data_IF_114277695080
#
_entry.id   IF_114277695080
#
_cell.length_a   1.000
_cell.length_b   1.000
_cell.length_c   1.000
_cell.angle_alpha   90.00
_cell.angle_beta   90.00
_cell.angle_gamma   90.00
#
_symmetry.space_group_name_H-M   'P 1'
#
loop_
_entity.id
_entity.type
_entity.pdbx_description
1 polymer ?
#
# COMPACT_ATOMS: atom_id res chain seq x y z
N UNK A 1 -0.20 23.59 -17.11
CA UNK A 1 0.99 22.98 -17.62
C UNK A 1 2.10 23.32 -15.79
N UNK A 2 2.41 22.62 -15.37
CA UNK A 2 3.33 22.39 -14.11
C UNK A 2 4.08 23.69 -14.00
N UNK A 3 4.48 24.21 -12.94
CA UNK A 3 4.89 25.12 -12.49
C UNK A 3 5.75 25.83 -11.41
N UNK A 4 6.54 26.29 -11.18
CA UNK A 4 6.84 26.85 -9.30
C UNK A 4 6.13 28.37 -9.25
N UNK A 5 5.66 28.15 -8.43
CA UNK A 5 4.90 29.23 -7.68
C UNK A 5 5.52 30.02 -6.80
N UNK A 6 6.60 31.16 -7.24
CA UNK A 6 7.15 32.18 -6.86
C UNK A 6 8.62 31.72 -6.70
N UNK A 7 9.69 32.20 -5.83
CA UNK A 7 10.91 31.72 -5.16
C UNK A 7 11.17 31.58 -3.48
N UNK A 8 11.93 30.85 -2.92
CA UNK A 8 12.01 31.31 -1.78
C UNK A 8 13.13 30.67 -1.27
N UNK A 9 13.90 31.42 -0.26
CA UNK A 9 14.94 31.31 0.86
C UNK A 9 14.84 29.26 1.84
N UNK A 10 13.30 29.87 1.95
CA UNK A 10 13.08 28.52 2.78
C UNK A 10 12.82 27.29 2.79
N UNK A 11 12.58 26.82 1.43
CA UNK A 11 11.91 25.71 0.65
C UNK A 11 11.01 25.63 -0.03
N UNK A 12 9.91 24.57 -0.49
CA UNK A 12 9.54 24.41 -0.98
C UNK A 12 8.63 23.27 -1.23
N UNK A 13 7.01 23.21 -1.21
CA UNK A 13 5.99 22.74 -0.64
C UNK A 13 5.19 21.90 -1.94
N UNK A 14 4.82 20.78 -1.90
CA UNK A 14 4.36 20.03 -3.16
C UNK A 14 2.97 19.40 -2.65
N UNK A 15 1.75 19.89 -3.04
CA UNK A 15 0.42 18.85 -2.68
C UNK A 15 0.17 17.17 -2.82
N UNK A 16 0.08 16.58 -1.79
CA UNK A 16 -0.12 15.21 -1.82
C UNK A 16 -1.18 14.65 -2.26
N UNK A 17 -2.18 15.86 -3.26
CA UNK A 17 -3.27 14.91 -3.91
C UNK A 17 -3.14 14.23 -4.96
N UNK A 18 -2.23 14.77 -5.80
CA UNK A 18 -1.80 13.99 -7.08
C UNK A 18 -1.07 13.13 -7.45
N UNK A 19 -1.32 11.99 -8.02
CA UNK A 19 -0.11 10.81 -8.03
C UNK A 19 1.36 10.84 -8.16
N UNK A 20 1.35 11.60 -9.54
CA UNK A 20 2.22 12.22 -10.01
C UNK A 20 3.52 12.48 -9.01
N UNK A 21 2.96 13.46 -8.20
CA UNK A 21 3.83 13.48 -6.51
C UNK A 21 4.82 12.67 -6.44
N UNK A 22 4.18 10.96 -6.40
CA UNK A 22 5.57 9.97 -6.11
C UNK A 22 6.65 9.90 -6.96
N UNK A 23 6.27 10.51 -8.15
CA UNK A 23 7.21 10.47 -9.25
C UNK A 23 8.28 10.95 -8.50
N UNK A 24 7.80 12.24 -8.36
CA UNK A 24 8.71 13.48 -7.78
C UNK A 24 9.69 13.16 -6.46
N UNK A 25 8.87 12.50 -5.69
CA UNK A 25 9.52 11.70 -4.41
C UNK A 25 10.30 10.79 -4.85
N UNK A 26 10.07 9.72 -5.38
CA UNK A 26 11.00 8.84 -5.72
C UNK A 26 12.57 9.36 -6.77
N UNK A 27 12.24 10.18 -7.62
CA UNK A 27 13.06 10.99 -7.98
C UNK A 27 13.79 11.89 -7.33
N UNK A 28 13.81 12.55 -6.34
CA UNK A 28 14.52 13.20 -5.39
C UNK A 28 14.80 12.40 -4.30
N UNK A 29 14.47 11.48 -4.13
CA UNK A 29 15.12 10.19 -3.10
C UNK A 29 16.62 9.46 -3.88
N UNK A 30 16.22 9.44 -5.13
CA UNK A 30 17.02 8.94 -5.87
C UNK A 30 18.08 9.61 -6.21
N UNK A 31 17.87 11.07 -6.22
CA UNK A 31 18.96 11.90 -6.56
C UNK A 31 19.49 12.25 -4.54
N UNK A 32 18.94 11.73 -3.82
CA UNK A 32 20.06 12.04 -2.55
C UNK A 32 19.09 13.21 -1.97
N UNK A 33 17.91 13.56 -2.49
CA UNK A 33 17.59 14.80 -1.86
C UNK A 33 16.40 14.52 -0.52
N UNK A 34 17.28 15.59 0.62
CA UNK A 34 16.69 15.94 1.91
C UNK A 34 14.68 16.08 1.39
N UNK A 35 13.97 15.62 1.64
CA UNK A 35 12.63 15.58 1.74
C UNK A 35 11.85 15.26 3.04
N UNK A 36 11.16 15.68 3.26
CA UNK A 36 10.24 15.26 4.25
C UNK A 36 8.54 15.44 4.17
N UNK A 37 7.59 14.92 4.51
CA UNK A 37 6.30 14.85 4.92
C UNK A 37 5.68 15.49 5.90
N UNK A 38 4.53 16.83 5.73
CA UNK A 38 4.01 17.44 6.76
C UNK A 38 3.63 16.73 7.84
N UNK A 39 3.09 16.00 8.92
CA UNK A 39 2.51 15.43 9.61
C UNK A 39 0.71 16.28 10.09
N UNK A 40 0.89 17.30 9.75
CA UNK A 40 -0.31 18.21 10.51
C UNK A 40 -0.23 19.29 9.12
N UNK A 41 -1.39 20.01 9.05
CA UNK A 41 -2.10 21.21 8.09
C UNK A 41 -1.26 22.19 8.94
N UNK A 42 -1.24 23.05 7.94
CA UNK A 42 -0.28 24.43 7.91
C UNK A 42 -0.68 25.53 6.67
N UNK A 43 -0.42 26.37 7.49
CA UNK A 43 -0.86 27.43 6.34
C UNK A 43 0.59 28.46 6.38
N UNK A 44 0.67 28.75 4.81
CA UNK A 44 2.18 29.41 4.22
C UNK A 44 1.57 30.50 2.83
N UNK A 45 1.46 32.12 4.15
CA UNK A 45 0.72 32.82 2.96
C UNK A 45 -0.44 32.84 3.00
N UNK A 46 -1.00 32.62 1.76
CA UNK A 46 -2.86 32.46 1.08
C UNK A 46 -3.41 31.16 0.97
N UNK A 47 -2.27 29.88 1.18
CA UNK A 47 -2.15 28.66 1.04
C UNK A 47 -2.41 27.57 1.64
N UNK A 48 -3.51 27.13 1.77
CA UNK A 48 -3.80 25.98 3.23
C UNK A 48 -2.78 24.40 2.17
N UNK A 49 -2.32 23.71 3.30
CA UNK A 49 -1.54 22.68 3.18
C UNK A 49 -2.04 21.52 4.09
N UNK A 50 -2.40 20.23 3.46
CA UNK A 50 -2.78 19.24 4.54
C UNK A 50 -1.40 17.90 4.71
N UNK A 51 -1.77 17.25 5.84
CA UNK A 51 -0.67 15.85 5.72
C UNK A 51 -0.75 15.41 5.08
N UNK A 52 0.87 14.93 4.25
CA UNK A 52 1.57 14.65 3.62
C UNK A 52 1.97 15.67 2.28
N UNK A 53 1.80 16.82 2.37
CA UNK A 53 2.35 17.57 1.78
C UNK A 53 3.77 17.38 2.04
N UNK A 54 4.44 17.23 0.66
CA UNK A 54 6.05 17.07 0.41
C UNK A 54 6.71 18.27 0.65
N UNK A 55 7.62 18.64 1.51
CA UNK A 55 8.55 19.66 1.87
C UNK A 55 9.61 19.79 1.35
N UNK A 56 10.18 20.59 0.55
CA UNK A 56 11.75 20.05 0.37
C UNK A 56 12.31 21.13 0.70
N UNK A 57 13.46 21.17 1.71
CA UNK A 57 14.39 22.23 2.16
C UNK A 57 14.30 23.55 0.60
N UNK A 58 14.90 24.19 0.93
CA UNK A 58 15.71 25.23 0.66
C UNK A 58 16.84 24.84 -0.75
N UNK A 59 16.70 24.42 -1.89
CA UNK A 59 17.81 24.18 -2.91
C UNK A 59 18.61 25.05 -3.50
N UNK A 60 20.06 25.04 -3.81
CA UNK A 60 21.05 25.76 -4.38
C UNK A 60 20.52 26.30 -5.88
N UNK A 61 20.35 25.39 -6.19
CA UNK A 61 19.55 25.35 -8.24
C UNK A 61 18.11 24.53 -8.32
N UNK A 62 17.32 25.78 -8.44
CA UNK A 62 15.94 26.20 -8.08
C UNK A 62 15.60 25.45 -10.06
N UNK A 63 16.73 24.97 -10.74
CA UNK A 63 16.12 24.67 -11.72
C UNK A 63 15.47 23.11 -11.91
N UNK A 64 16.35 22.11 -11.48
CA UNK A 64 15.97 20.97 -10.80
C UNK A 64 14.28 21.04 -10.40
N UNK A 65 13.53 22.15 -9.60
CA UNK A 65 12.67 21.90 -9.04
C UNK A 65 11.32 21.96 -10.13
N UNK A 66 12.19 23.17 -10.99
CA UNK A 66 11.40 23.83 -11.95
C UNK A 66 11.61 22.54 -13.44
N UNK A 67 11.95 21.82 -13.42
CA UNK A 67 12.21 20.44 -14.19
C UNK A 67 10.72 20.07 -13.46
N UNK A 68 11.25 18.78 -12.24
CA UNK A 68 10.19 18.77 -11.79
C UNK A 68 8.64 18.97 -11.96
N UNK A 69 8.35 20.31 -11.65
CA UNK A 69 7.15 20.48 -11.77
C UNK A 69 6.64 20.64 -13.31
N UNK A 70 7.54 21.41 -14.30
CA UNK A 70 7.18 21.01 -15.90
C UNK A 70 6.57 19.52 -15.80
N UNK A 71 7.85 18.60 -15.92
CA UNK A 71 7.60 17.36 -16.26
C UNK A 71 6.65 16.34 -15.69
N UNK A 72 5.92 16.96 -14.17
CA UNK A 72 5.29 15.87 -13.81
C UNK A 72 4.12 16.56 -13.73
N UNK A 73 3.62 17.78 -14.15
CA UNK A 73 2.67 18.59 -14.44
C UNK A 73 1.88 19.28 -12.84
N UNK A 74 3.08 19.46 -11.90
CA UNK A 74 2.59 19.26 -10.88
C UNK A 74 2.96 20.88 -10.41
N UNK A 75 1.83 22.13 -9.49
CA UNK A 75 2.22 22.86 -8.66
C UNK A 75 3.17 22.73 -7.73
N UNK A 76 4.62 23.41 -8.11
CA UNK A 76 5.23 23.56 -6.82
C UNK A 76 5.17 24.68 -5.97
N UNK A 77 4.82 25.31 -4.56
CA UNK A 77 5.34 26.29 -4.02
C UNK A 77 6.04 26.71 -3.32
N UNK A 78 6.69 28.16 -3.34
CA UNK A 78 8.05 28.35 -2.97
C UNK A 78 7.19 28.83 -1.57
N UNK A 79 7.94 28.16 -0.59
CA UNK A 79 7.44 28.57 1.63
C UNK A 79 7.45 30.17 1.30
N UNK A 80 6.93 30.68 2.02
CA UNK A 80 7.21 32.54 2.51
C UNK A 80 7.34 32.03 3.88
N UNK A 81 7.47 31.21 4.92
CA UNK A 81 7.98 30.63 6.26
C UNK A 81 9.50 29.58 6.37
N UNK A 82 9.88 29.26 7.14
CA UNK A 82 10.42 27.88 7.25
C UNK A 82 9.59 26.98 7.06
N UNK A 83 10.31 25.71 7.02
CA UNK A 83 9.64 24.43 6.99
C UNK A 83 8.70 23.65 8.34
N UNK A 84 7.62 23.66 8.50
CA UNK A 84 7.05 23.47 9.44
C UNK A 84 7.31 22.43 10.65
N UNK A 85 7.81 22.47 11.77
CA UNK A 85 7.98 21.65 12.75
C UNK A 85 7.48 20.14 12.77
N UNK A 86 5.87 20.04 12.55
CA UNK A 86 5.17 19.25 12.20
C UNK A 86 5.56 18.35 11.22
N UNK A 87 6.69 17.89 10.87
CA UNK A 87 7.22 16.97 9.54
C UNK A 87 7.76 15.52 9.80
N UNK A 88 7.88 14.85 9.42
CA UNK A 88 8.57 13.61 9.37
C UNK A 88 9.42 13.45 7.77
N UNK A 89 11.02 13.25 8.09
CA UNK A 89 12.19 12.53 6.95
C UNK A 89 11.19 11.37 6.37
N UNK A 90 11.15 11.93 4.71
CA UNK A 90 11.39 10.48 4.10
C UNK A 90 12.81 9.68 3.71
N UNK A 91 12.81 8.33 3.66
CA UNK A 91 13.82 8.25 3.09
C UNK A 91 13.56 6.75 2.14
N UNK A 92 14.52 7.03 0.95
CA UNK A 92 14.07 5.77 0.02
C UNK A 92 13.97 4.36 0.75
N UNK A 93 13.57 3.78 -0.27
CA UNK A 93 12.65 2.78 0.37
C UNK A 93 12.72 1.60 -0.81
N UNK A 94 13.14 0.63 -0.50
CA UNK A 94 13.60 -1.05 -1.07
C UNK A 94 12.09 -1.75 -1.04
N UNK A 95 12.02 -1.68 -2.49
CA UNK A 95 10.49 -2.40 -2.16
C UNK A 95 10.72 -3.87 -2.50
N UNK A 96 10.38 -4.68 -2.06
CA UNK A 96 10.20 -6.13 -2.75
C UNK A 96 8.63 -6.35 -3.62
N UNK A 97 8.23 -7.08 -4.38
CA UNK A 97 7.04 -7.76 -5.02
C UNK A 97 7.20 -9.28 -4.97
N UNK A 98 6.38 -9.80 -4.16
CA UNK A 98 6.33 -11.26 -4.24
C UNK A 98 5.94 -11.95 -5.46
N UNK A 99 6.66 -12.56 -6.10
CA UNK A 99 6.15 -13.25 -7.44
C UNK A 99 5.97 -14.88 -7.29
N UNK A 100 4.69 -15.26 -7.17
CA UNK A 100 4.83 -16.88 -7.32
C UNK A 100 5.25 -17.39 -8.44
N UNK A 101 5.50 -18.78 -8.41
CA UNK A 101 5.64 -19.59 -9.34
C UNK A 101 4.90 -20.03 -10.18
N UNK A 102 3.67 -20.14 -9.51
CA UNK A 102 2.02 -19.91 -10.14
C UNK A 102 2.00 -18.59 -10.77
N UNK A 103 1.15 -18.75 -11.89
CA UNK A 103 0.58 -17.33 -12.61
C UNK A 103 0.37 -16.55 -11.48
N UNK A 104 0.32 -15.15 -11.77
CA UNK A 104 -0.44 -13.98 -11.02
C UNK A 104 -0.06 -12.64 -11.88
N UNK A 105 -1.50 -12.29 -12.28
CA UNK A 105 -1.83 -11.54 -13.53
C UNK A 105 -2.05 -10.00 -12.26
N UNK A 106 -2.04 -9.98 -11.14
CA UNK A 106 -2.08 -9.33 -10.11
C UNK A 106 -0.57 -8.63 -10.11
N UNK A 107 0.03 -9.70 -9.81
CA UNK A 107 1.79 -9.35 -9.44
C UNK A 107 1.97 -8.68 -11.08
N UNK A 108 2.33 -9.22 -11.99
CA UNK A 108 2.37 -8.18 -13.23
C UNK A 108 1.36 -7.03 -13.04
N UNK A 109 0.42 -6.37 -12.67
CA UNK A 109 -0.19 -5.42 -12.90
C UNK A 109 0.34 -4.64 -12.05
N UNK A 110 0.59 -4.97 -10.89
CA UNK A 110 0.85 -4.52 -9.46
C UNK A 110 2.95 -4.02 -9.60
N UNK A 111 3.36 -4.61 -10.35
CA UNK A 111 4.83 -4.48 -10.99
C UNK A 111 5.01 -3.04 -12.40
N UNK A 112 4.13 -3.23 -13.30
CA UNK A 112 3.89 -2.24 -14.07
C UNK A 112 3.25 -0.67 -13.28
N UNK A 113 2.56 -1.21 -12.58
CA UNK A 113 2.11 0.46 -11.42
C UNK A 113 3.61 1.28 -11.36
N UNK A 114 4.04 -0.12 -10.05
CA UNK A 114 5.25 0.50 -9.56
C UNK A 114 6.91 1.05 -10.36
N UNK A 115 6.84 0.23 -11.33
CA UNK A 115 8.01 0.67 -12.43
C UNK A 115 7.51 1.82 -13.06
N UNK A 116 6.38 2.03 -13.65
CA UNK A 116 5.65 3.57 -14.44
C UNK A 116 5.79 4.68 -13.56
N UNK A 117 5.36 4.82 -11.94
CA UNK A 117 5.80 5.35 -10.71
C UNK A 117 7.03 5.62 -10.19
N UNK A 118 8.49 4.96 -10.81
CA UNK A 118 9.53 5.04 -10.30
C UNK A 118 10.18 4.14 -9.50
N UNK A 119 9.36 3.76 -8.69
CA UNK A 119 10.01 2.86 -7.42
C UNK A 119 10.78 1.84 -7.10
N UNK A 120 11.83 1.87 -6.54
CA UNK A 120 12.79 0.86 -6.17
C UNK A 120 12.48 -0.57 -6.13
N UNK A 121 11.79 -1.08 -7.03
CA UNK A 121 11.18 -2.24 -6.84
C UNK A 121 12.06 -3.64 -7.09
N UNK A 122 11.87 -4.85 -6.91
CA UNK A 122 12.68 -5.84 -6.87
C UNK A 122 11.85 -7.03 -7.09
N UNK A 123 11.82 -7.86 -7.92
CA UNK A 123 10.78 -9.59 -7.86
C UNK A 123 11.42 -10.22 -7.08
N UNK A 124 10.54 -10.50 -5.56
CA UNK A 124 10.82 -11.55 -4.69
C UNK A 124 10.46 -13.33 -4.84
N UNK A 125 11.22 -14.14 -5.49
CA UNK A 125 11.23 -15.37 -5.34
C UNK A 125 10.62 -16.23 -4.13
N UNK A 126 10.02 -17.34 -4.16
CA UNK A 126 10.07 -18.09 -3.18
C UNK A 126 11.53 -18.40 -2.50
N UNK A 127 12.34 -18.95 -3.39
CA UNK A 127 13.50 -18.85 -2.08
C UNK A 127 14.50 -17.44 -1.89
N UNK A 128 14.05 -16.70 -2.39
CA UNK A 128 14.40 -15.71 -1.58
C UNK A 128 13.79 -15.34 -0.36
N UNK A 129 12.35 -15.80 0.00
CA UNK A 129 11.86 -15.69 1.09
C UNK A 129 11.74 -16.48 1.93
N UNK A 130 12.37 -18.14 1.64
CA UNK A 130 12.89 -19.14 2.27
C UNK A 130 14.22 -19.00 2.48
N UNK A 131 15.40 -18.44 1.66
CA UNK A 131 16.87 -17.71 2.66
C UNK A 131 16.55 -16.48 3.80
N UNK A 132 15.49 -15.73 3.90
CA UNK A 132 15.43 -14.63 4.88
C UNK A 132 16.43 -13.95 4.97
N UNK A 133 16.25 -12.97 5.90
CA UNK A 133 17.52 -12.00 6.09
C UNK A 133 16.57 -10.61 4.90
N UNK A 134 15.71 -10.72 4.90
CA UNK A 134 14.84 -9.77 3.92
C UNK A 134 15.03 -8.51 4.23
N UNK A 135 15.18 -8.14 5.36
CA UNK A 135 15.39 -6.92 5.60
C UNK A 135 16.60 -6.40 5.91
N UNK A 136 17.32 -6.84 5.45
CA UNK A 136 18.93 -6.26 4.57
C UNK A 136 18.62 -6.20 3.49
N UNK A 137 17.54 -6.32 2.50
CA UNK A 137 17.58 -5.89 0.71
C UNK A 137 16.34 -5.56 1.23
N UNK A 138 15.43 -5.48 1.96
CA UNK A 138 13.57 -4.77 1.80
C UNK A 138 13.32 -3.91 3.05
N UNK A 139 12.52 -2.92 3.02
CA UNK A 139 12.31 -1.77 3.41
C UNK A 139 10.61 -1.75 4.00
N UNK A 140 10.10 -2.50 2.54
CA UNK A 140 8.92 -2.82 2.10
C UNK A 140 8.68 -4.10 1.29
N UNK A 141 7.58 -4.98 1.73
CA UNK A 141 7.51 -6.29 0.78
C UNK A 141 5.85 -6.42 0.60
N UNK A 142 5.55 -6.47 -0.54
CA UNK A 142 4.45 -6.73 -1.52
C UNK A 142 3.87 -8.01 -1.43
N UNK A 143 2.93 -8.59 -1.01
CA UNK A 143 2.30 -9.65 -1.55
C UNK A 143 1.03 -9.28 -1.90
N UNK A 144 0.73 -9.62 -3.36
CA UNK A 144 -0.15 -9.52 -4.14
C UNK A 144 -1.48 -10.31 -4.06
N UNK A 145 -2.41 -9.86 -4.95
CA UNK A 145 -4.11 -10.51 -4.69
C UNK A 145 -3.89 -12.18 -5.50
N UNK A 146 -3.07 -12.65 -4.58
CA UNK A 146 -2.53 -14.23 -4.35
C UNK A 146 -3.43 -14.97 -3.55
N UNK A 147 -3.93 -15.79 -3.71
CA UNK A 147 -4.29 -16.57 -2.51
C UNK A 147 -3.49 -17.64 -1.31
N UNK A 148 -3.67 -17.70 -0.38
CA UNK A 148 -2.69 -18.23 0.46
C UNK A 148 -2.24 -19.22 0.28
N UNK A 149 -3.24 -20.63 -0.58
CA UNK A 149 -2.54 -21.77 -0.88
C UNK A 149 -1.49 -21.69 -1.98
N UNK A 150 -1.81 -21.01 -2.68
CA UNK A 150 -0.62 -20.85 -3.84
C UNK A 150 0.15 -19.94 -3.19
N UNK A 151 0.50 -19.60 -1.96
CA UNK A 151 1.93 -18.83 -1.63
C UNK A 151 2.42 -19.74 -0.95
N UNK A 152 1.94 -20.47 0.24
CA UNK A 152 2.06 -21.47 0.89
C UNK A 152 2.76 -23.02 0.33
N UNK A 153 1.85 -23.42 -0.53
CA UNK A 153 1.93 -24.63 -1.05
C UNK A 153 0.71 -25.06 -2.34
N UNK A 154 0.75 -24.67 -3.41
CA UNK A 154 0.50 -24.58 -4.44
C UNK A 154 -0.16 -25.89 -4.99
N UNK A 155 0.25 -26.95 -4.49
CA UNK A 155 -0.29 -28.48 -4.73
C UNK A 155 -1.76 -27.98 -4.29
N UNK A 156 -2.59 -28.96 -4.78
CA UNK A 156 -3.95 -29.08 -4.35
C UNK A 156 -3.87 -30.15 -3.59
N UNK A 157 -4.23 -30.45 -2.56
CA UNK A 157 -4.62 -31.52 -1.38
C UNK A 157 -5.79 -31.99 -2.21
N UNK A 158 -7.05 -31.34 -2.59
CA UNK A 158 -8.24 -32.41 -3.10
C UNK A 158 -7.73 -32.73 -4.08
N UNK A 159 -8.30 -34.48 -3.92
CA UNK A 159 -7.94 -35.35 -5.49
C UNK A 159 -8.52 -34.85 -6.90
N UNK A 160 -9.71 -33.81 -6.86
CA UNK A 160 -10.93 -33.16 -7.93
C UNK A 160 -9.53 -31.98 -8.47
N UNK A 161 -8.94 -31.33 -7.65
CA UNK A 161 -8.07 -30.41 -8.13
C UNK A 161 -6.81 -30.70 -8.61
N UNK A 162 -6.14 -32.05 -7.74
CA UNK A 162 -5.12 -32.11 -7.88
C UNK A 162 -4.79 -33.22 -9.79
N UNK A 163 -6.08 -33.94 -10.23
CA UNK A 163 -6.33 -34.09 -11.62
C UNK A 163 -5.82 -32.96 -12.59
N UNK A 164 -6.13 -31.57 -12.33
CA UNK A 164 -5.32 -30.54 -13.59
C UNK A 164 -4.33 -29.98 -12.92
N UNK A 165 -3.84 -30.47 -11.77
CA UNK A 165 -2.19 -29.45 -11.75
C UNK A 165 -1.57 -30.42 -12.85
N UNK A 166 -0.44 -29.19 -13.25
CA UNK A 166 0.24 -29.52 -14.35
C UNK A 166 1.74 -29.24 -13.11
N UNK A 167 2.66 -30.10 -12.41
CA UNK A 167 3.88 -29.62 -12.16
C UNK A 167 4.88 -28.98 -13.39
N UNK A 168 5.66 -27.69 -12.40
CA UNK A 168 6.52 -27.17 -12.90
C UNK A 168 8.25 -27.95 -13.01
N UNK A 169 8.67 -27.38 -13.46
CA UNK A 169 10.23 -27.86 -13.48
C UNK A 169 10.61 -27.43 -12.10
N UNK A 170 11.33 -28.45 -11.07
CA UNK A 170 11.64 -28.72 -9.20
C UNK A 170 11.85 -27.30 -9.00
N UNK A 171 12.95 -26.33 -9.70
CA UNK A 171 13.71 -25.17 -9.54
C UNK A 171 12.06 -24.38 -9.34
N UNK A 172 11.09 -24.36 -10.22
CA UNK A 172 10.22 -23.78 -10.33
C UNK A 172 8.38 -24.06 -9.71
N UNK A 173 8.70 -25.01 -8.76
CA UNK A 173 7.80 -25.24 -8.30
C UNK A 173 7.39 -25.45 -6.52
N UNK A 174 6.45 -25.15 -5.90
CA UNK A 174 6.19 -25.12 -4.84
C UNK A 174 5.82 -23.33 -4.33
N UNK A 175 6.02 -23.28 -2.79
CA UNK A 175 5.35 -22.10 -2.78
C UNK A 175 6.69 -21.95 -1.21
N UNK A 176 6.42 -20.91 -0.32
CA UNK A 176 7.48 -20.28 0.32
C UNK A 176 7.17 -21.59 1.47
N UNK A 177 5.95 -22.11 1.83
CA UNK A 177 6.07 -23.25 2.83
C UNK A 177 5.96 -22.26 4.48
N UNK A 178 6.25 -22.90 5.47
CA UNK A 178 6.41 -22.41 6.75
C UNK A 178 7.71 -21.60 7.10
N UNK A 179 8.76 -22.46 6.94
CA UNK A 179 10.19 -21.79 6.55
C UNK A 179 9.93 -20.02 6.25
N UNK A 180 9.14 -19.86 4.88
CA UNK A 180 9.19 -18.54 4.70
C UNK A 180 8.05 -17.93 5.05
N UNK A 181 7.19 -18.32 5.98
CA UNK A 181 6.13 -17.52 7.02
C UNK A 181 7.20 -17.38 7.88
N UNK A 182 8.04 -18.18 8.47
CA UNK A 182 8.71 -17.79 9.81
C UNK A 182 9.75 -16.66 9.46
N UNK A 183 10.38 -16.54 8.20
CA UNK A 183 11.26 -15.45 7.68
C UNK A 183 10.60 -14.04 7.39
N UNK A 184 9.39 -14.03 7.24
CA UNK A 184 8.40 -12.93 6.78
C UNK A 184 7.86 -12.50 8.41
N UNK A 185 7.83 -13.25 8.93
CA UNK A 185 7.46 -12.95 10.84
C UNK A 185 8.91 -12.10 11.33
N UNK A 186 9.89 -12.78 10.78
CA UNK A 186 11.28 -12.34 11.60
C UNK A 186 11.49 -10.78 10.79
N UNK A 187 11.27 -10.74 9.32
CA UNK A 187 11.31 -9.86 8.62
C UNK A 187 10.85 -8.28 9.24
N UNK A 188 9.23 -8.64 9.35
CA UNK A 188 8.42 -7.39 10.17
C UNK A 188 9.07 -7.15 11.83
N UNK A 189 9.14 -8.40 12.37
CA UNK A 189 9.84 -8.07 13.93
C UNK A 189 10.95 -6.93 13.91
N UNK A 190 11.91 -6.97 12.87
CA UNK A 190 13.09 -6.43 12.40
C UNK A 190 12.89 -4.88 11.78
N UNK A 191 11.79 -4.36 11.99
CA UNK A 191 11.51 -2.86 11.49
C UNK A 191 10.83 -3.28 9.92
N UNK A 192 10.30 -4.28 8.97
CA UNK A 192 10.44 -4.83 7.96
C UNK A 192 8.63 -4.08 7.84
N UNK A 193 8.24 -3.61 6.70
CA UNK A 193 6.74 -3.34 6.29
C UNK A 193 6.46 -4.49 5.44
N UNK A 194 5.60 -5.44 5.62
CA UNK A 194 4.43 -6.29 5.19
C UNK A 194 3.22 -5.32 4.55
N UNK A 195 3.40 -5.33 3.46
CA UNK A 195 1.97 -5.25 2.38
C UNK A 195 1.26 -5.72 1.88
N UNK A 196 -0.24 -6.15 2.27
CA UNK A 196 -0.61 -7.69 1.50
C UNK A 196 -2.02 -7.14 0.46
N UNK A 197 -2.28 -7.51 -0.37
CA UNK A 197 -3.26 -6.78 -1.40
C UNK A 197 -4.72 -7.93 -1.24
N UNK A 198 -5.72 -7.36 -1.05
CA UNK A 198 -6.79 -8.37 -1.29
C UNK A 198 -6.90 -9.59 -0.50
N UNK A 199 -6.77 -10.85 -1.89
CA UNK A 199 -6.63 -12.13 -1.65
C UNK A 199 -5.61 -12.71 -0.71
N UNK A 200 -4.16 -11.62 -0.89
CA UNK A 200 -3.13 -12.24 -0.19
C UNK A 200 -3.24 -11.80 1.28
N UNK A 201 -4.25 -10.75 1.93
CA UNK A 201 -4.68 -10.52 3.12
C UNK A 201 -4.21 -11.94 4.05
N UNK A 202 -5.21 -12.96 3.59
CA UNK A 202 -5.12 -13.78 4.37
C UNK A 202 -3.84 -14.76 4.62
N UNK A 203 -2.49 -14.53 3.92
CA UNK A 203 -1.80 -15.05 4.76
C UNK A 203 -1.15 -14.77 5.56
N UNK A 204 -1.69 -13.20 5.76
CA UNK A 204 -1.58 -12.50 7.39
C UNK A 204 -1.90 -12.57 8.58
N UNK A 205 -3.48 -12.84 8.18
CA UNK A 205 -4.39 -12.81 9.07
C UNK A 205 -4.22 -14.41 9.78
N UNK A 206 -4.17 -14.97 9.01
CA UNK A 206 -3.68 -16.64 9.41
C UNK A 206 -2.93 -16.86 10.14
N UNK A 207 -1.86 -16.45 9.58
CA UNK A 207 -0.30 -16.75 9.96
C UNK A 207 0.22 -15.60 11.16
N UNK A 208 0.08 -14.80 11.15
CA UNK A 208 0.85 -13.93 11.94
C UNK A 208 0.20 -13.15 13.51
N UNK A 209 -1.14 -14.11 14.05
CA UNK A 209 -2.03 -14.20 15.18
C UNK A 209 -1.59 -12.33 15.13
N UNK A 210 -2.52 -11.64 14.35
CA UNK A 210 -3.09 -10.47 14.97
C UNK A 210 -4.16 -10.05 14.85
N UNK A 211 -4.70 -9.29 15.65
CA UNK A 211 -5.84 -9.12 15.91
C UNK A 211 -6.70 -8.44 14.83
N UNK A 212 -6.75 -9.39 13.86
CA UNK A 212 -8.04 -9.24 12.91
C UNK A 212 -8.41 -10.41 12.31
N UNK A 213 -9.28 -10.69 11.72
CA UNK A 213 -9.73 -11.30 11.17
C UNK A 213 -11.18 -10.88 9.90
N UNK A 214 -11.07 -12.09 8.56
CA UNK A 214 -11.91 -12.06 7.86
C UNK A 214 -13.73 -12.07 8.16
N UNK A 215 -13.98 -11.00 7.92
CA UNK A 215 -15.86 -10.71 8.07
C UNK A 215 -16.59 -11.95 7.25
N UNK A 216 -15.88 -12.30 6.34
CA UNK A 216 -16.40 -13.17 5.02
C UNK A 216 -15.91 -14.63 4.81
N UNK A 217 -15.24 -14.95 5.69
CA UNK A 217 -14.81 -16.48 5.95
C UNK A 217 -15.32 -17.53 5.82
N UNK A 218 -16.79 -17.34 6.58
CA UNK A 218 -17.51 -18.10 6.84
C UNK A 218 -18.85 -17.93 5.68
N UNK A 219 -18.76 -16.99 5.01
CA UNK A 219 -19.85 -16.27 4.00
C UNK A 219 -20.13 -17.26 2.62
N UNK A 220 -21.03 -18.11 2.22
CA UNK A 220 -21.46 -18.58 1.25
C UNK A 220 -21.03 -17.12 -0.15
N UNK A 221 -20.66 -18.10 -1.03
CA UNK A 221 -21.20 -17.40 -2.84
C UNK A 221 -22.44 -16.81 -2.72
N UNK A 222 -23.45 -17.54 -2.45
CA UNK A 222 -25.03 -17.38 -2.05
C UNK A 222 -25.21 -16.07 -1.76
N UNK A 223 -24.47 -15.91 -0.26
CA UNK A 223 -24.88 -14.64 0.51
C UNK A 223 -24.09 -13.63 0.49
N UNK A 224 -23.01 -13.54 -0.34
CA UNK A 224 -22.10 -12.41 -0.72
C UNK A 224 -22.10 -12.71 -2.22
N UNK A 225 -21.61 -11.56 -2.78
CA UNK A 225 -21.13 -11.66 -4.55
C UNK A 225 -20.73 -10.23 -4.68
N UNK A 226 -20.19 -10.02 -5.56
CA UNK A 226 -19.18 -8.72 -6.20
C UNK A 226 -18.68 -8.95 -7.01
N UNK A 227 -18.97 -9.33 -8.35
CA UNK A 227 -17.92 -9.29 -9.15
C UNK A 227 -17.54 -8.27 -9.94
N UNK A 228 -16.90 -7.04 -9.43
CA UNK A 228 -16.50 -6.29 -9.73
C UNK A 228 -17.21 -5.08 -9.65
N UNK A 229 -17.19 -3.90 -8.62
CA UNK A 229 -18.42 -3.52 -8.45
C UNK A 229 -17.45 -2.18 -7.42
N UNK A 230 -18.01 -0.88 -7.64
CA UNK A 230 -17.24 0.43 -6.85
C UNK A 230 -17.89 0.57 -6.17
N UNK A 231 -17.26 0.77 -5.35
CA UNK A 231 -18.08 0.36 -3.17
C UNK A 231 -17.38 1.81 -2.57
N UNK A 232 -18.32 2.75 -2.11
CA UNK A 232 -17.85 3.93 -1.37
C UNK A 232 -17.29 3.43 -0.29
N UNK A 233 -16.30 3.83 0.20
CA UNK A 233 -15.63 3.72 1.44
C UNK A 233 -14.64 4.76 2.26
N UNK A 234 -14.88 5.00 2.85
CA UNK A 234 -14.20 6.70 3.89
C UNK A 234 -12.82 6.03 4.57
N UNK A 235 -11.99 6.83 4.71
CA UNK A 235 -10.71 6.53 5.11
C UNK A 235 -9.98 7.80 5.76
N UNK A 236 -9.55 7.11 7.36
CA UNK A 236 -8.67 8.74 7.98
C UNK A 236 -7.53 9.09 7.17
N UNK A 237 -8.26 10.48 6.62
CA UNK A 237 -7.14 11.42 6.30
C UNK A 237 -6.20 12.24 6.98
N UNK A 238 -5.58 11.70 8.17
CA UNK A 238 -4.60 11.86 9.08
C UNK A 238 -3.87 10.80 9.08
N UNK A 239 -4.22 9.44 9.18
CA UNK A 239 -3.34 8.35 8.82
C UNK A 239 -2.44 8.94 7.29
N UNK A 240 -1.02 7.80 7.76
CA UNK A 240 -0.14 8.54 6.40
C UNK A 240 -0.55 7.70 5.21
N UNK A 241 -1.36 6.75 5.29
CA UNK A 241 -1.60 5.43 4.18
C UNK A 241 -2.82 6.62 3.52
N UNK A 242 -3.98 7.55 4.29
CA UNK A 242 -5.31 8.36 3.59
C UNK A 242 -4.35 10.03 3.40
N UNK A 243 -2.72 10.03 3.74
CA UNK A 243 -2.60 11.40 2.77
C UNK A 243 -3.04 12.10 1.73
N UNK A 244 -3.37 12.94 1.34
CA UNK A 244 -3.93 13.20 -0.19
C UNK A 244 -5.14 12.58 -0.60
N UNK A 245 -5.78 11.62 0.19
CA UNK A 245 -7.01 11.21 -0.40
C UNK A 245 -8.22 11.86 0.16
N UNK A 246 -9.18 12.04 -0.43
CA UNK A 246 -10.74 12.40 -0.14
C UNK A 246 -10.73 11.41 1.10
N UNK A 247 -11.44 11.80 1.93
CA UNK A 247 -12.07 10.88 3.03
C UNK A 247 -13.28 9.95 2.70
N UNK A 248 -13.87 10.15 1.45
CA UNK A 248 -14.56 9.43 0.91
C UNK A 248 -14.18 9.17 -0.51
N UNK A 249 -14.20 7.90 -0.82
CA UNK A 249 -13.20 7.07 -2.42
C UNK A 249 -14.03 6.02 -2.60
N UNK A 250 -14.13 5.90 -3.87
CA UNK A 250 -14.55 4.69 -4.30
C UNK A 250 -13.70 3.72 -4.54
N UNK A 251 -14.03 2.74 -3.54
CA UNK A 251 -13.16 1.29 -4.28
C UNK A 251 -14.09 0.12 -5.20
N UNK A 252 -12.75 -0.28 -6.07
CA UNK A 252 -13.08 -1.61 -7.20
C UNK A 252 -12.79 -2.33 -5.92
N UNK A 253 -14.37 -3.63 -5.89
CA UNK A 253 -14.16 -4.52 -5.27
C UNK A 253 -14.46 -5.54 -6.09
N UNK A 254 -13.78 -7.06 -5.74
CA UNK A 254 -14.43 -7.77 -6.72
C UNK A 254 -14.28 -9.51 -5.81
N UNK A 255 -15.12 -9.49 -4.79
CA UNK A 255 -15.71 -9.91 -3.90
C UNK A 255 -14.53 -10.40 -3.21
N UNK A 256 -13.87 -9.45 -2.66
CA UNK A 256 -12.57 -9.01 -2.20
C UNK A 256 -13.20 -8.99 -0.22
N UNK A 257 -11.91 -9.78 0.39
CA UNK A 257 -12.35 -9.44 1.81
C UNK A 257 -12.59 -8.14 2.40
N UNK A 258 -13.37 -8.40 3.49
CA UNK A 258 -13.74 -7.17 4.81
C UNK A 258 -13.12 -7.91 6.07
N UNK A 259 -12.46 -6.85 6.72
CA UNK A 259 -12.07 -7.31 8.11
C UNK A 259 -13.16 -6.71 9.63
N UNK A 260 -12.90 -7.45 10.25
CA UNK A 260 -13.20 -7.28 11.45
C UNK A 260 -11.69 -7.16 12.28
N UNK A 261 -12.00 -5.96 13.56
CA UNK A 261 -10.89 -6.43 14.10
C UNK A 261 -10.85 -6.56 16.08
N UNK A 262 -10.09 -7.05 16.68
CA UNK A 262 -10.18 -7.56 17.73
C UNK A 262 -9.83 -7.21 18.81
N UNK A 263 -9.49 -6.86 20.08
CA UNK A 263 -8.73 -6.26 21.32
C UNK A 263 -7.64 -6.45 20.69
N UNK A 264 -6.50 -5.65 20.74
CA UNK A 264 -5.08 -5.97 20.48
C UNK A 264 -4.34 -7.11 21.44
N UNK A 265 -3.27 -7.64 21.49
CA UNK A 265 -2.73 -7.93 22.29
C UNK A 265 -1.33 -7.36 22.59
N UNK A 266 -0.49 -7.38 23.32
CA UNK A 266 0.79 -6.66 23.67
C UNK A 266 1.69 -6.83 22.37
N UNK A 267 2.17 -5.69 21.67
CA UNK A 267 2.88 -5.49 20.64
C UNK A 267 2.43 -6.12 19.12
N UNK A 268 1.15 -6.31 19.26
CA UNK A 268 0.10 -5.92 17.72
C UNK A 268 -0.93 -5.16 17.84
N UNK A 269 -1.01 -3.55 18.03
CA UNK A 269 -1.30 -3.19 18.13
C UNK A 269 -2.10 -2.55 16.92
N UNK A 270 -2.91 -2.03 16.50
CA UNK A 270 -4.19 -1.97 15.19
C UNK A 270 -4.25 -0.75 14.76
N UNK A 271 -4.44 -0.06 13.48
CA UNK A 271 -4.74 1.05 13.33
C UNK A 271 -6.19 0.84 12.74
N UNK A 272 -7.16 1.64 12.84
CA UNK A 272 -7.96 1.13 10.99
C UNK A 272 -7.99 2.43 10.36
N UNK A 273 -7.47 2.13 9.19
CA UNK A 273 -7.58 3.11 8.45
C UNK A 273 -8.40 3.50 7.45
N UNK A 274 -9.39 2.50 6.95
CA UNK A 274 -10.33 2.45 6.21
C UNK A 274 -11.47 1.93 6.33
N UNK A 275 -12.85 2.09 6.52
CA UNK A 275 -13.98 1.69 6.46
C UNK A 275 -14.96 1.60 5.52
N UNK A 276 -15.72 0.80 5.43
CA UNK A 276 -17.22 0.91 4.77
C UNK A 276 -17.98 1.27 5.74
N UNK A 277 -18.65 2.65 5.41
CA UNK A 277 -19.44 3.10 5.90
C UNK A 277 -20.67 2.35 6.34
N UNK A 278 -21.79 2.76 7.29
CA UNK A 278 -22.85 2.04 7.69
C UNK A 278 -23.96 2.62 6.73
N UNK A 279 -23.72 2.75 5.39
CA UNK A 279 -25.05 3.47 4.69
C UNK A 279 -25.04 2.79 3.11
N UNK A 280 -25.47 3.19 2.50
CA UNK A 280 -25.82 2.44 0.99
C UNK A 280 -24.44 2.78 0.39
N UNK A 281 -23.55 1.73 -0.07
CA UNK A 281 -22.38 1.22 -0.02
C UNK A 281 -22.22 1.14 -1.95
N UNK A 282 -22.77 1.30 -2.45
CA UNK A 282 -22.67 0.63 -4.05
C UNK A 282 -23.06 1.62 -5.00
N UNK A 283 -21.85 2.34 -5.70
CA UNK A 283 -22.11 3.46 -6.54
C UNK A 283 -22.31 2.92 -7.82
N UNK A 284 -21.82 1.71 -8.64
CA UNK A 284 -21.67 1.07 -9.69
C UNK A 284 -21.43 -0.23 -9.51
N UNK A 285 -22.00 -0.97 -10.93
CA UNK A 285 -22.34 -2.75 -10.31
C UNK A 285 -23.86 -3.23 -9.81
N UNK A 286 -23.13 -4.52 -9.39
CA UNK A 286 -24.15 -5.20 -8.85
C UNK A 286 -23.33 -6.08 -7.73
N UNK A 287 -24.06 -5.79 -6.60
CA UNK A 287 -23.86 -6.32 -5.53
C UNK A 287 -25.12 -7.19 -4.81
N UNK A 288 -24.81 -8.60 -4.12
CA UNK A 288 -25.79 -9.25 -3.40
C UNK A 288 -24.85 -9.60 -2.22
N UNK A 289 -26.05 -8.93 -1.22
CA UNK A 289 -24.83 -9.27 0.44
C UNK A 289 -24.19 -7.78 0.63
N UNK A 290 -24.24 -6.81 0.06
CA UNK A 290 -23.99 -5.11 0.58
C UNK A 290 -23.48 -5.26 1.93
N UNK A 291 -24.91 -5.59 2.42
CA UNK A 291 -25.12 -5.43 4.45
C UNK A 291 -24.06 -6.58 5.15
N UNK A 292 -23.39 -6.91 4.76
CA UNK A 292 -22.58 -7.80 5.35
C UNK A 292 -21.26 -6.70 5.73
N UNK A 293 -20.97 -5.75 4.37
CA UNK A 293 -19.68 -5.01 4.44
C UNK A 293 -19.78 -3.86 5.46
N UNK A 294 -21.39 -3.43 5.55
CA UNK A 294 -21.47 -1.80 6.27
C UNK A 294 -20.84 -2.23 7.52
N UNK A 295 -20.04 -1.27 8.35
CA UNK A 295 -18.82 -0.79 8.94
C UNK A 295 -18.00 -1.76 9.54
N UNK A 296 -18.03 -3.05 8.27
CA UNK A 296 -16.63 -3.16 7.86
C UNK A 296 -15.38 -2.63 8.03
N UNK A 297 -14.23 -3.09 8.37
CA UNK A 297 -12.98 -2.17 7.79
C UNK A 297 -12.33 -2.93 6.50
N UNK A 298 -11.66 -1.75 5.79
CA UNK A 298 -11.62 -2.36 4.10
C UNK A 298 -9.90 -2.29 4.51
N UNK A 299 -9.38 -1.47 5.19
CA UNK A 299 -7.80 -0.93 5.49
C UNK A 299 -7.42 -1.02 6.94
N UNK A 300 -6.64 -1.78 7.25
CA UNK A 300 -5.68 -1.64 8.65
C UNK A 300 -4.66 -1.98 8.78
N UNK A 301 -3.91 -1.09 9.43
CA UNK A 301 -2.40 -0.90 9.63
C UNK A 301 -2.40 -1.70 11.10
N UNK A 302 -1.31 -2.66 11.43
CA UNK A 302 -1.10 -3.59 12.82
C UNK A 302 0.47 -3.33 12.84
N UNK A 303 0.98 -3.05 13.61
CA UNK A 303 2.39 -2.89 14.75
C UNK A 303 2.53 -4.38 14.51
N UNK A 304 3.74 -4.39 15.00
CA UNK A 304 4.24 -5.91 14.97
C UNK A 304 5.44 -5.97 14.82
N UNK A 305 5.71 -5.86 16.45
CA UNK A 305 7.59 -5.82 16.73
C UNK A 305 7.65 -4.30 16.56
N UNK A 306 8.55 -4.18 15.56
CA UNK A 306 9.25 -2.93 15.10
C UNK A 306 8.63 -2.91 14.02
N UNK A 307 7.91 -3.43 13.17
CA UNK A 307 7.92 -3.57 11.57
C UNK A 307 6.49 -3.13 12.14
N UNK A 308 5.51 -3.23 10.77
CA UNK A 308 4.47 -3.23 10.33
C UNK A 308 3.32 -4.35 9.72
N UNK A 309 2.48 -4.25 9.29
CA UNK A 309 1.48 -5.36 8.57
C UNK A 309 0.44 -4.50 8.02
N UNK A 310 0.01 -4.34 6.46
CA UNK A 310 -0.46 -3.40 6.08
C UNK A 310 -1.58 -4.26 5.32
N UNK A 311 -2.78 -4.48 5.41
CA UNK A 311 -4.22 -5.22 5.26
C UNK A 311 -4.85 -4.77 4.18
N UNK A 312 -4.56 -4.15 2.80
CA UNK A 312 -5.07 -3.62 1.97
C UNK A 312 -6.46 -4.55 1.19
N UNK A 313 -7.59 -4.48 1.52
CA UNK A 313 -8.59 -5.82 1.38
C UNK A 313 -9.09 -5.44 -0.03
N UNK A 314 -9.03 -4.67 -0.74
CA UNK A 314 -8.87 -4.66 -1.91
C UNK A 314 -7.70 -4.73 -3.26
N UNK A 315 -8.06 -4.78 -4.10
CA UNK A 315 -6.84 -4.57 -4.88
C UNK A 315 -7.10 -2.51 -5.16
N UNK A 316 -6.12 -2.05 -4.29
CA UNK A 316 -5.79 -0.72 -4.67
C UNK A 316 -5.70 -0.04 -6.23
N UNK A 317 -4.84 -1.24 -6.89
CA UNK A 317 -3.86 -1.15 -7.72
C UNK A 317 -4.69 -1.42 -8.83
N UNK A 318 -5.88 -2.55 -8.67
CA UNK A 318 -6.41 -3.13 -9.96
C UNK A 318 -6.19 -2.47 -11.50
N UNK A 319 -5.74 -3.67 -12.00
CA UNK A 319 -5.35 -3.58 -13.51
C UNK A 319 -4.46 -2.44 -14.07
N UNK A 320 -3.62 -1.97 -12.94
CA UNK A 320 -3.29 -0.67 -13.06
C UNK A 320 -4.30 0.60 -13.45
N UNK A 321 -5.86 0.34 -13.34
CA UNK A 321 -6.70 1.24 -13.69
C UNK A 321 -7.24 2.47 -12.82
N UNK A 322 -8.03 1.90 -11.68
CA UNK A 322 -8.14 3.01 -10.67
C UNK A 322 -7.24 3.93 -9.77
N UNK A 323 -7.04 5.11 -10.89
CA UNK A 323 -5.73 6.17 -10.40
C UNK A 323 -6.28 6.78 -9.09
N UNK A 324 -7.73 6.60 -8.39
CA UNK A 324 -7.69 7.31 -7.12
C UNK A 324 -7.88 6.58 -6.27
N UNK A 325 -7.13 5.05 -6.19
CA UNK A 325 -6.45 4.31 -5.35
C UNK A 325 -5.38 4.03 -5.42
N UNK A 326 -4.49 4.50 -6.24
CA UNK A 326 -3.02 4.17 -6.48
C UNK A 326 -2.06 4.68 -5.23
N UNK A 327 -2.62 6.06 -5.03
CA UNK A 327 -2.06 6.54 -3.55
C UNK A 327 -1.91 6.01 -2.62
N UNK A 328 -2.82 4.89 -2.18
CA UNK A 328 -2.58 3.96 -0.61
C UNK A 328 -1.64 3.25 -0.80
N UNK A 329 -1.55 2.87 -1.84
CA UNK A 329 -0.27 1.88 -2.09
C UNK A 329 0.96 2.67 -1.88
N UNK A 330 1.09 3.46 -2.71
CA UNK A 330 2.17 4.58 -2.65
C UNK A 330 2.73 4.96 -1.21
N UNK A 331 1.85 5.54 -0.47
CA UNK A 331 1.81 5.68 0.84
C UNK A 331 2.14 4.93 1.62
N UNK A 332 1.32 3.48 1.44
CA UNK A 332 1.74 2.41 1.97
C UNK A 332 3.36 2.09 2.09
N UNK A 333 3.55 2.12 1.03
CA UNK A 333 5.10 2.27 0.73
C UNK A 333 5.89 3.21 1.36
N UNK A 334 5.69 4.57 0.95
CA UNK A 334 6.65 5.70 1.82
C UNK A 334 6.36 5.59 3.05
N UNK A 335 5.47 5.36 3.98
CA UNK A 335 5.05 4.75 5.15
C UNK A 335 6.59 3.76 5.73
N UNK A 336 6.82 2.98 5.39
CA UNK A 336 7.52 2.34 5.76
C UNK A 336 9.48 2.91 5.83
N UNK A 337 9.72 3.76 4.83
CA UNK A 337 10.76 4.73 5.26
C UNK A 337 11.16 6.40 6.02
N UNK A 338 9.47 6.19 6.40
CA UNK A 338 9.15 7.53 7.48
C UNK A 338 9.58 7.22 9.08
N UNK A 339 10.48 8.42 8.96
CA UNK A 339 11.29 8.23 10.22
C UNK A 339 11.42 10.10 10.95
#
# INVERSE_FOLDING_TARGET
IGKVEGSSKYGYAIKPQFNNTNIAVNRLLKDKAKIFAATEKFVDGKANFQPGTILLPAVKNISTIEKLAKDLHLTIHALQQPLPKTKKKLSPVRVGLYKPWRASMDEGWTRLLLERFEFNLVSVTNEMIKEGNLKKYFDALIIPDVGKSTILNPKPKDPKRAKYYRPFPDKYEGGIGKEGVKALKAFVKKGGTLITLDSGCQLAIDEFAIPVSNALENVSRSEFRAPGVMLKNRIDTNHPIGWGMPEIFAAFVSSSPAFRTSTPMVGTDRTVVATYPDEELLLSGWIHGEKLLRKKVSIVDVKYGEGKIILLGFRVQHRAQPHGTFKILFNSIAYAGMQ
#
